data_IF_586671175113
#
_entry.id   IF_586671175113
#
_cell.length_a   1.000
_cell.length_b   1.000
_cell.length_c   1.000
_cell.angle_alpha   90.00
_cell.angle_beta   90.00
_cell.angle_gamma   90.00
#
_symmetry.space_group_name_H-M   'P 1'
#
loop_
_entity.id
_entity.type
_entity.pdbx_description
1 polymer ?
#
# COMPACT_ATOMS: atom_id res chain seq x y z
N UNK A 1 24.85 -5.19 -19.24
CA UNK A 1 23.44 -5.97 -18.82
C UNK A 1 23.55 -6.45 -17.66
N UNK A 2 22.53 -5.66 -16.61
CA UNK A 2 22.71 -5.73 -15.43
C UNK A 2 21.73 -6.77 -15.08
N UNK A 3 22.24 -7.80 -14.08
CA UNK A 3 20.86 -9.08 -13.50
C UNK A 3 20.24 -8.14 -12.66
N UNK A 4 19.09 -8.42 -13.00
CA UNK A 4 18.09 -8.15 -12.17
C UNK A 4 18.52 -9.21 -10.71
N UNK A 5 18.55 -8.30 -9.63
CA UNK A 5 18.89 -9.04 -8.43
C UNK A 5 17.53 -9.51 -7.70
N UNK A 6 16.54 -10.52 -7.99
CA UNK A 6 16.02 -11.11 -7.62
C UNK A 6 16.06 -10.97 -5.97
N UNK A 7 14.52 -10.10 -5.53
CA UNK A 7 14.36 -9.99 -4.37
C UNK A 7 14.49 -11.02 -3.04
N UNK A 8 14.47 -12.46 -3.72
CA UNK A 8 14.38 -13.48 -2.75
C UNK A 8 15.24 -13.98 -2.51
N UNK A 9 16.15 -13.56 -1.40
CA UNK A 9 17.43 -14.54 -1.31
C UNK A 9 17.24 -16.14 -0.80
N UNK A 10 16.84 -16.50 -0.06
CA UNK A 10 16.32 -17.64 0.94
C UNK A 10 15.22 -17.82 1.62
N UNK A 11 14.89 -19.86 1.40
CA UNK A 11 13.72 -19.85 2.11
C UNK A 11 14.24 -20.68 3.18
N UNK A 12 13.89 -20.63 4.22
CA UNK A 12 14.20 -21.35 5.81
C UNK A 12 13.14 -22.49 6.16
N UNK A 13 12.94 -23.55 6.54
CA UNK A 13 12.06 -23.96 7.05
C UNK A 13 12.17 -24.32 8.59
N UNK A 14 11.52 -23.95 9.35
CA UNK A 14 11.56 -24.31 10.77
C UNK A 14 10.61 -25.52 11.40
N UNK A 15 11.69 -26.40 11.81
CA UNK A 15 10.98 -27.37 12.50
C UNK A 15 10.91 -27.47 13.92
N UNK A 16 10.11 -27.63 14.78
CA UNK A 16 9.67 -28.10 15.97
C UNK A 16 9.56 -29.45 16.24
N UNK A 17 9.81 -29.33 17.64
CA UNK A 17 9.61 -30.35 18.63
C UNK A 17 8.09 -31.16 18.59
N UNK A 18 7.42 -30.08 18.57
CA UNK A 18 6.12 -30.38 18.46
C UNK A 18 5.14 -29.18 17.16
N UNK A 19 4.09 -29.59 16.64
CA UNK A 19 3.25 -28.57 16.16
C UNK A 19 3.39 -28.55 14.53
N UNK A 20 3.45 -27.41 13.46
CA UNK A 20 3.58 -27.42 12.49
C UNK A 20 4.86 -26.75 12.23
N UNK A 21 5.28 -26.81 11.11
CA UNK A 21 6.81 -26.43 10.50
C UNK A 21 6.25 -24.88 10.01
N UNK A 22 7.12 -23.54 9.82
CA UNK A 22 7.01 -22.50 9.71
C UNK A 22 8.40 -21.95 8.83
N UNK A 23 7.75 -21.74 7.64
CA UNK A 23 8.64 -21.02 6.19
C UNK A 23 8.88 -19.34 7.03
N UNK A 24 9.92 -19.33 6.74
CA UNK A 24 10.87 -18.06 6.96
C UNK A 24 11.28 -17.58 5.80
N UNK A 25 10.64 -16.47 4.62
CA UNK A 25 11.65 -15.67 3.85
C UNK A 25 12.26 -14.86 3.97
N UNK A 26 13.71 -14.78 3.41
CA UNK A 26 14.75 -14.01 3.73
C UNK A 26 14.85 -13.18 2.17
N UNK A 27 13.86 -11.75 2.33
CA UNK A 27 13.87 -11.02 1.06
C UNK A 27 14.55 -9.82 1.88
N UNK A 28 15.69 -9.73 1.07
CA UNK A 28 16.17 -7.87 0.61
C UNK A 28 15.63 -6.94 -0.20
N UNK A 29 15.66 -5.64 0.79
CA UNK A 29 14.51 -4.60 0.02
C UNK A 29 15.42 -3.22 0.36
N UNK A 30 14.01 -3.03 -0.62
CA UNK A 30 15.01 -1.18 -0.62
C UNK A 30 13.45 -0.40 -1.04
N UNK A 31 13.44 0.85 -1.11
CA UNK A 31 11.73 1.68 -0.97
C UNK A 31 11.54 1.34 -2.41
N UNK A 32 10.68 1.25 -2.49
CA UNK A 32 9.89 0.75 -4.29
C UNK A 32 9.87 2.49 -4.74
N UNK A 33 9.41 2.31 -5.93
CA UNK A 33 9.68 3.86 -7.11
C UNK A 33 8.14 4.04 -7.47
N UNK A 34 7.50 4.58 -7.12
CA UNK A 34 6.39 4.95 -8.26
C UNK A 34 6.89 5.93 -9.71
N UNK A 35 6.25 5.87 -10.38
CA UNK A 35 6.35 6.88 -11.93
C UNK A 35 6.06 7.75 -11.65
N UNK A 36 4.45 8.11 -11.42
CA UNK A 36 4.20 9.52 -11.01
C UNK A 36 3.34 9.26 -9.62
N UNK A 37 3.58 10.45 -8.39
CA UNK A 37 3.17 10.48 -7.33
C UNK A 37 1.49 11.18 -7.02
N UNK A 38 0.68 11.38 -8.26
CA UNK A 38 -0.29 12.18 -8.63
C UNK A 38 -0.88 11.95 -9.77
N UNK A 39 -2.52 11.70 -9.59
CA UNK A 39 -3.27 11.86 -10.26
C UNK A 39 -4.86 12.49 -10.08
N UNK A 40 -5.79 12.72 -11.48
CA UNK A 40 -7.02 13.49 -11.12
C UNK A 40 -7.85 11.93 -10.43
N UNK A 41 -8.73 12.52 -9.74
CA UNK A 41 -9.54 11.39 -9.37
C UNK A 41 -10.67 11.65 -10.70
N UNK A 42 -10.79 10.51 -11.29
CA UNK A 42 -11.78 9.87 -12.33
C UNK A 42 -13.00 8.83 -11.94
N UNK A 43 -13.86 8.99 -11.77
CA UNK A 43 -15.14 8.34 -11.40
C UNK A 43 -14.95 7.31 -12.45
N UNK A 44 -15.55 6.00 -11.76
CA UNK A 44 -16.32 5.09 -12.66
C UNK A 44 -15.40 3.61 -12.58
N UNK A 45 -14.05 3.74 -12.78
CA UNK A 45 -13.29 2.59 -12.59
C UNK A 45 -11.74 2.53 -11.59
N UNK A 46 -11.18 0.91 -11.74
CA UNK A 46 -10.25 1.32 -10.37
C UNK A 46 -9.13 1.93 -11.12
N UNK A 47 -8.27 2.65 -10.13
CA UNK A 47 -7.01 3.41 -10.74
C UNK A 47 -5.92 2.43 -10.23
N UNK A 48 -4.94 2.23 -11.74
CA UNK A 48 -4.22 1.16 -11.67
C UNK A 48 -2.76 2.64 -11.34
N UNK A 49 -2.01 2.42 -10.15
CA UNK A 49 -0.82 3.63 -9.82
C UNK A 49 0.28 2.63 -10.45
N UNK A 50 0.93 2.33 -11.23
CA UNK A 50 2.57 1.59 -11.77
C UNK A 50 3.14 2.17 -10.65
N UNK A 51 3.75 0.98 -10.28
CA UNK A 51 5.33 0.92 -8.84
C UNK A 51 6.32 -0.27 -9.34
N UNK A 52 7.82 0.26 -9.25
CA UNK A 52 8.76 -0.26 -9.53
C UNK A 52 8.81 -1.08 -7.78
N UNK A 53 8.31 -2.26 -7.29
CA UNK A 53 8.85 -2.79 -6.49
C UNK A 53 10.25 -2.89 -5.92
N UNK A 54 10.36 -3.33 -5.02
CA UNK A 54 12.01 -3.37 -4.07
C UNK A 54 12.00 -4.06 -3.01
N UNK A 55 11.26 -5.31 -3.24
CA UNK A 55 11.09 -6.32 -1.73
C UNK A 55 10.30 -6.96 -2.29
N UNK A 56 9.27 -7.44 -1.35
CA UNK A 56 7.68 -7.84 -1.14
C UNK A 56 7.33 -7.38 -2.72
N UNK A 57 6.57 -7.97 -3.39
CA UNK A 57 5.92 -7.50 -4.86
C UNK A 57 4.24 -6.99 -4.00
N UNK A 58 3.72 -6.18 -2.53
CA UNK A 58 2.60 -6.22 -2.67
C UNK A 58 2.66 -5.41 -1.40
N UNK A 59 2.16 -4.26 -0.98
CA UNK A 59 1.58 -2.98 0.08
C UNK A 59 1.17 -3.84 1.31
N UNK A 60 1.84 -3.37 2.50
CA UNK A 60 1.46 -3.54 3.97
C UNK A 60 0.31 -2.97 4.41
N UNK A 61 0.05 -2.22 4.07
CA UNK A 61 -1.17 -1.30 4.24
C UNK A 61 -1.54 0.35 3.51
N UNK A 62 -2.66 0.65 3.37
CA UNK A 62 -2.94 2.07 2.84
C UNK A 62 -3.48 2.70 3.63
N UNK A 63 -2.53 4.13 4.45
CA UNK A 63 -3.54 5.10 4.67
C UNK A 63 -4.03 5.98 3.80
N UNK A 64 -5.13 6.66 4.40
CA UNK A 64 -5.89 7.40 3.29
C UNK A 64 -6.71 9.04 3.83
N UNK A 65 -5.66 9.53 3.53
CA UNK A 65 -6.36 11.32 4.29
C UNK A 65 -6.31 12.37 3.56
N UNK A 66 -7.89 12.79 3.83
CA UNK A 66 -7.87 13.96 3.16
C UNK A 66 -6.88 15.04 3.33
N UNK A 67 -7.38 16.20 2.73
CA UNK A 67 -6.16 17.37 2.45
C UNK A 67 -6.72 18.49 3.92
N UNK A 68 -7.91 18.18 4.14
CA UNK A 68 -8.60 18.89 5.78
C UNK A 68 -8.48 18.15 6.52
N UNK A 69 -7.84 16.79 6.72
CA UNK A 69 -7.42 16.21 7.73
C UNK A 69 -8.29 15.20 8.25
N UNK A 70 -9.14 15.64 7.38
CA UNK A 70 -10.40 13.98 8.00
C UNK A 70 -9.95 12.96 7.19
N UNK A 71 -10.47 11.61 7.56
CA UNK A 71 -10.14 10.47 6.89
C UNK A 71 -11.19 10.22 5.72
N UNK A 72 -10.64 9.71 5.06
CA UNK A 72 -11.47 9.02 3.72
C UNK A 72 -12.27 8.29 4.11
N UNK A 73 -12.31 7.23 4.79
CA UNK A 73 -12.79 6.28 5.36
C UNK A 73 -12.83 5.76 6.74
N UNK A 74 -13.73 5.30 7.45
CA UNK A 74 -13.38 4.70 8.93
C UNK A 74 -13.24 5.50 10.20
N UNK A 75 -13.62 6.47 10.19
CA UNK A 75 -14.02 7.72 11.16
C UNK A 75 -13.41 7.67 12.55
N UNK A 76 -14.04 6.19 12.85
CA UNK A 76 -13.39 5.93 14.36
C UNK A 76 -11.99 5.49 14.47
N UNK A 77 -11.11 4.57 13.31
CA UNK A 77 -10.09 4.57 13.44
C UNK A 77 -9.01 5.73 13.89
N UNK A 78 -9.68 7.07 14.24
CA UNK A 78 -8.87 8.31 14.83
C UNK A 78 -8.29 8.12 16.04
N UNK A 79 -9.25 7.13 17.06
CA UNK A 79 -8.92 6.44 18.08
C UNK A 79 -7.97 5.58 18.36
N UNK A 80 -7.32 4.85 17.19
CA UNK A 80 -6.18 3.75 17.21
C UNK A 80 -4.65 4.72 17.09
N UNK A 81 -3.81 3.39 17.51
CA UNK A 81 -1.96 3.47 17.15
C UNK A 81 -2.26 4.24 15.16
N UNK A 82 -0.81 5.00 15.52
CA UNK A 82 -0.52 5.61 14.19
C UNK A 82 -0.91 4.57 12.79
N UNK A 83 -0.04 3.08 13.66
CA UNK A 83 -0.62 2.15 12.00
C UNK A 83 -1.81 1.51 11.77
N UNK A 84 -2.40 2.66 12.23
CA UNK A 84 -4.05 2.22 12.02
C UNK A 84 -5.00 3.07 11.85
N UNK A 85 -4.66 4.41 12.41
CA UNK A 85 -5.43 5.29 11.96
C UNK A 85 -5.71 5.81 10.54
N UNK A 86 -6.48 6.39 9.72
CA UNK A 86 -6.98 6.44 8.43
C UNK A 86 -6.26 5.45 7.92
N UNK A 87 -6.20 4.22 8.06
CA UNK A 87 -5.86 2.97 7.03
C UNK A 87 -7.31 2.20 6.29
N UNK A 88 -7.02 1.62 5.16
CA UNK A 88 -8.21 0.98 4.39
C UNK A 88 -8.07 -0.08 4.80
N UNK A 89 -9.23 -0.83 4.62
CA UNK A 89 -9.42 -2.53 4.14
C UNK A 89 -8.69 -2.98 3.25
N UNK A 90 -8.03 -3.95 2.88
CA UNK A 90 -7.54 -4.69 1.72
C UNK A 90 -8.73 -5.57 1.32
N UNK A 91 -8.72 -5.38 -0.31
CA UNK A 91 -10.08 -5.69 -1.12
C UNK A 91 -11.13 -5.28 -0.89
N UNK A 92 -10.85 -4.34 -0.19
CA UNK A 92 -12.26 -3.18 -0.13
C UNK A 92 -12.06 -2.00 -0.62
N UNK A 93 -10.82 -0.76 -0.14
CA UNK A 93 -10.45 0.65 -0.56
C UNK A 93 -9.13 -0.04 -1.64
N UNK A 94 -8.25 -0.61 -1.14
CA UNK A 94 -7.24 -0.86 -1.71
C UNK A 94 -6.96 -2.21 -2.15
N UNK A 95 -5.84 -2.63 -3.25
CA UNK A 95 -5.35 -3.77 -3.70
C UNK A 95 -4.09 -4.09 -4.43
N UNK A 96 -3.85 -4.53 -4.90
CA UNK A 96 -2.60 -4.65 -5.65
C UNK A 96 -2.39 -5.62 -7.10
N UNK A 97 -2.23 -5.82 -7.92
CA UNK A 97 -2.45 -6.27 -9.55
C UNK A 97 -0.95 -6.26 -10.09
N UNK A 98 -0.26 -7.05 -10.13
CA UNK A 98 1.01 -7.13 -10.95
C UNK A 98 2.22 -6.39 -10.50
N UNK A 99 2.03 -5.09 -11.12
CA UNK A 99 2.92 -3.99 -10.63
C UNK A 99 2.55 -2.71 -10.93
N UNK A 100 1.38 -2.88 -9.86
CA UNK A 100 0.26 -2.03 -9.94
C UNK A 100 -0.14 -1.62 -8.00
N UNK A 101 -0.09 -1.29 -7.93
CA UNK A 101 -1.19 -0.15 -6.07
C UNK A 101 -2.27 -0.06 -7.00
N UNK A 102 -3.48 -0.95 -6.24
CA UNK A 102 -5.02 -0.40 -6.99
C UNK A 102 -6.00 0.29 -5.87
N UNK A 103 -5.97 1.39 -5.91
CA UNK A 103 -7.35 2.11 -5.31
C UNK A 103 -8.39 1.94 -6.77
N UNK A 104 -9.50 1.20 -5.48
CA UNK A 104 -11.06 0.67 -6.28
C UNK A 104 -11.83 1.75 -6.55
N UNK A 105 -12.32 1.53 -7.62
CA UNK A 105 -13.30 2.42 -7.98
C UNK A 105 -14.14 3.03 -7.32
N UNK A 106 -14.92 2.80 -6.15
CA UNK A 106 -15.31 3.23 -4.98
C UNK A 106 -14.44 4.26 -3.73
N UNK A 107 -13.18 3.69 -3.99
CA UNK A 107 -12.37 4.65 -3.01
C UNK A 107 -12.06 6.08 -3.87
N UNK A 108 -12.02 6.15 -5.64
CA UNK A 108 -11.92 6.92 -6.05
C UNK A 108 -13.04 7.81 -6.42
N UNK A 109 -14.11 7.31 -6.46
CA UNK A 109 -15.59 8.20 -6.22
C UNK A 109 -15.79 8.44 -4.94
N UNK A 110 -15.12 8.06 -4.00
CA UNK A 110 -15.14 8.82 -2.27
C UNK A 110 -14.31 9.71 -1.69
N UNK A 111 -12.88 10.31 -3.15
CA UNK A 111 -12.47 11.08 -2.76
C UNK A 111 -13.11 12.30 -3.60
N UNK A 112 -13.71 12.11 -5.05
CA UNK A 112 -14.40 12.99 -6.01
C UNK A 112 -15.74 13.60 -5.08
N UNK A 113 -16.43 12.74 -3.89
CA UNK A 113 -17.21 13.23 -2.93
C UNK A 113 -17.19 13.95 -1.58
N UNK A 114 -15.71 13.49 -1.51
CA UNK A 114 -15.37 14.08 -0.42
C UNK A 114 -15.34 15.78 -1.01
N UNK A 115 -14.58 15.82 -2.22
CA UNK A 115 -14.54 17.47 -2.86
C UNK A 115 -13.00 18.43 -2.58
N UNK A 116 -12.20 17.13 -2.18
CA UNK A 116 -10.96 17.77 -1.66
C UNK A 116 -9.69 16.53 -2.17
N UNK A 117 -8.59 17.31 -2.38
CA UNK A 117 -7.44 15.77 -2.42
C UNK A 117 -7.26 15.11 -1.25
N UNK A 118 -7.14 14.07 -1.82
CA UNK A 118 -6.77 12.81 -0.52
C UNK A 118 -5.18 12.14 -0.89
N UNK A 119 -4.58 12.12 -0.15
CA UNK A 119 -3.27 11.34 0.20
C UNK A 119 -3.26 10.25 0.36
N UNK A 120 -2.77 9.19 -0.12
CA UNK A 120 -2.43 7.32 -0.17
C UNK A 120 -1.29 7.51 0.19
N UNK A 121 -1.13 7.21 1.55
CA UNK A 121 0.27 6.39 1.81
C UNK A 121 -0.10 4.87 1.87
N UNK A 122 1.24 4.85 1.26
CA UNK A 122 1.36 2.87 0.97
C UNK A 122 2.23 2.78 1.13
N UNK A 123 1.97 1.99 2.82
CA UNK A 123 3.14 1.17 3.48
C UNK A 123 4.15 -0.03 3.02
N UNK A 124 5.10 -0.18 3.12
CA UNK A 124 5.54 -2.18 2.26
C UNK A 124 6.56 -2.13 3.49
N UNK A 125 6.44 -3.85 3.05
CA UNK A 125 7.31 -4.67 4.13
C UNK A 125 8.79 -4.30 4.20
N UNK A 126 9.09 -4.18 5.23
CA UNK A 126 9.08 -3.82 6.90
C UNK A 126 8.09 -2.78 7.06
N UNK A 127 7.32 -2.72 7.86
CA UNK A 127 6.70 -1.63 7.82
C UNK A 127 7.49 -0.41 9.04
N UNK A 128 8.26 0.04 8.28
CA UNK A 128 9.26 0.59 9.04
C UNK A 128 9.33 2.34 8.38
N UNK A 129 9.50 3.40 9.47
CA UNK A 129 10.05 4.59 8.88
C UNK A 129 10.86 4.59 7.40
N UNK A 130 10.17 5.29 6.71
CA UNK A 130 11.00 5.60 5.43
C UNK A 130 10.83 4.67 4.77
N UNK A 131 9.98 3.66 4.39
CA UNK A 131 9.38 2.59 3.75
C UNK A 131 8.15 2.34 3.33
N UNK A 132 7.51 3.86 2.92
CA UNK A 132 6.06 4.04 2.28
C UNK A 132 6.59 5.26 1.10
N UNK A 133 5.82 5.32 0.26
CA UNK A 133 5.24 6.27 -0.78
C UNK A 133 3.71 7.05 -0.75
N UNK A 134 3.59 8.24 -1.11
CA UNK A 134 2.88 8.73 -0.69
C UNK A 134 2.12 9.22 -2.70
N UNK A 135 0.77 9.30 -2.92
CA UNK A 135 0.05 9.08 -4.01
C UNK A 135 -1.13 10.24 -3.57
N UNK A 136 -1.29 11.25 -4.49
CA UNK A 136 -2.15 11.85 -4.07
C UNK A 136 -3.35 12.09 -4.98
N UNK A 137 -4.54 12.11 -5.18
CA UNK A 137 -5.87 12.14 -5.95
C UNK A 137 -6.16 13.40 -5.64
N UNK A 138 -6.31 13.80 -6.69
CA UNK A 138 -6.39 15.81 -6.87
C UNK A 138 -7.91 15.90 -7.33
N UNK A 139 -8.85 16.34 -6.73
CA UNK A 139 -10.54 16.82 -7.03
C UNK A 139 -10.65 18.06 -8.02
#
# INVERSE_FOLDING_TARGET
MGRRRRPYKANLTLTFSAGATAGVEIVQWDVPVLEATQSAAVAGQDLLVPIAFKGLGYPAAVKMLRSDGVFLFDDWTQYLGPLQAAYGTFSGQWNWLGNNLVLTATTVDAVIAAGVDTTFTFDFYPRVPGNSLNYTLTV
#
